data_IF_460704988939
#
_entry.id   IF_460704988939
#
_cell.length_a   1.000
_cell.length_b   1.000
_cell.length_c   1.000
_cell.angle_alpha   90.00
_cell.angle_beta   90.00
_cell.angle_gamma   90.00
#
_symmetry.space_group_name_H-M   'P 1'
#
loop_
_entity.id
_entity.type
_entity.pdbx_description
1 polymer ?
#
# COMPACT_ATOMS: atom_id res chain seq x y z
N UNK A 1 50.01 -37.14 10.90
CA UNK A 1 48.30 -37.29 11.19
C UNK A 1 47.92 -38.12 9.80
N UNK A 2 46.64 -38.80 9.48
CA UNK A 2 46.56 -39.34 8.48
C UNK A 2 46.11 -38.78 7.71
N UNK A 3 46.29 -38.94 6.09
CA UNK A 3 45.84 -37.68 5.33
C UNK A 3 44.39 -37.71 5.48
N UNK A 4 43.29 -38.49 5.63
CA UNK A 4 42.08 -38.28 5.56
C UNK A 4 41.67 -37.54 6.65
N UNK A 5 42.25 -37.16 7.52
CA UNK A 5 42.30 -36.06 9.33
C UNK A 5 42.23 -34.49 8.29
N UNK A 6 43.23 -34.84 7.90
CA UNK A 6 43.53 -33.38 6.99
C UNK A 6 42.84 -32.63 6.48
N UNK A 7 41.86 -34.06 5.50
CA UNK A 7 40.73 -33.16 4.72
C UNK A 7 39.77 -33.19 5.35
N UNK A 8 39.31 -34.09 6.27
CA UNK A 8 38.38 -33.29 7.25
C UNK A 8 38.37 -31.97 7.91
N UNK A 9 39.22 -31.87 8.65
CA UNK A 9 39.76 -30.44 9.29
C UNK A 9 39.81 -29.29 8.02
N UNK A 10 39.89 -29.33 6.92
CA UNK A 10 39.84 -28.38 6.11
C UNK A 10 38.58 -28.06 5.27
N UNK A 11 37.93 -29.56 5.31
CA UNK A 11 36.22 -28.92 4.93
C UNK A 11 35.55 -28.60 6.02
N UNK A 12 35.63 -28.62 7.03
CA UNK A 12 34.97 -28.31 8.38
C UNK A 12 35.40 -26.98 8.44
N UNK A 13 36.94 -26.52 8.48
CA UNK A 13 36.83 -25.31 8.65
C UNK A 13 36.92 -24.38 7.10
N UNK A 14 36.63 -25.08 6.07
CA UNK A 14 35.79 -24.58 4.86
C UNK A 14 34.22 -24.15 5.07
N UNK A 15 33.47 -25.04 6.04
CA UNK A 15 32.23 -24.96 6.17
C UNK A 15 32.22 -23.98 7.23
N UNK A 16 33.13 -23.42 8.02
CA UNK A 16 32.93 -22.63 9.11
C UNK A 16 33.13 -21.18 8.56
N UNK A 17 33.93 -21.52 7.53
CA UNK A 17 34.28 -19.48 7.23
C UNK A 17 32.87 -19.56 5.97
N UNK A 18 32.53 -20.25 5.44
CA UNK A 18 31.12 -20.12 4.20
C UNK A 18 29.97 -19.60 5.51
N UNK A 19 29.92 -20.76 6.64
CA UNK A 19 29.10 -20.09 7.59
C UNK A 19 28.82 -18.97 8.22
N UNK A 20 29.99 -18.46 8.59
CA UNK A 20 30.30 -16.96 9.17
C UNK A 20 30.08 -16.32 8.10
N UNK A 21 30.44 -16.20 6.87
CA UNK A 21 30.51 -15.41 5.51
C UNK A 21 28.82 -15.07 5.54
N UNK A 22 28.31 -16.26 5.21
CA UNK A 22 26.95 -16.31 5.23
C UNK A 22 25.89 -15.49 6.33
N UNK A 23 26.08 -15.41 7.54
CA UNK A 23 25.79 -14.59 8.84
C UNK A 23 26.56 -13.26 8.54
N UNK A 24 27.24 -12.69 8.20
CA UNK A 24 27.90 -12.07 7.96
C UNK A 24 27.13 -11.25 6.66
N UNK A 25 27.11 -11.31 5.74
CA UNK A 25 25.95 -11.18 4.78
C UNK A 25 24.56 -11.00 4.69
N UNK A 26 24.02 -12.10 5.64
CA UNK A 26 22.90 -11.94 6.67
C UNK A 26 22.40 -10.67 7.17
N UNK A 27 23.33 -10.77 8.38
CA UNK A 27 23.43 -9.14 8.94
C UNK A 27 23.80 -8.05 8.56
N UNK A 28 24.78 -8.09 7.23
CA UNK A 28 25.01 -6.91 6.14
C UNK A 28 23.39 -5.84 5.81
N UNK A 29 22.85 -7.54 5.14
CA UNK A 29 21.63 -7.36 4.24
C UNK A 29 20.57 -6.98 5.28
N UNK A 30 20.26 -7.61 7.02
CA UNK A 30 19.78 -6.63 7.47
C UNK A 30 20.19 -4.63 8.36
N UNK A 31 20.93 -4.46 7.91
CA UNK A 31 21.66 -3.41 8.31
C UNK A 31 21.82 -2.64 7.16
N UNK A 32 21.74 -3.32 5.94
CA UNK A 32 21.25 -2.13 4.27
C UNK A 32 19.99 -1.87 4.29
N UNK A 33 18.79 -2.70 5.03
CA UNK A 33 17.37 -2.64 4.99
C UNK A 33 17.19 -1.93 6.02
N UNK A 34 17.44 -2.10 7.19
CA UNK A 34 16.95 -1.82 8.53
C UNK A 34 17.51 -0.47 9.12
N UNK A 35 18.61 0.24 8.82
CA UNK A 35 19.66 1.30 9.04
C UNK A 35 19.95 2.20 7.97
N UNK A 36 19.42 2.65 7.35
CA UNK A 36 19.69 3.35 5.98
C UNK A 36 18.95 5.08 6.33
N UNK A 37 19.02 5.09 7.64
CA UNK A 37 18.96 6.95 8.29
C UNK A 37 18.60 6.94 9.61
N UNK A 38 18.00 6.10 10.02
CA UNK A 38 17.45 6.47 11.04
C UNK A 38 18.15 6.55 12.51
N UNK A 39 17.54 8.15 12.83
CA UNK A 39 18.22 8.13 14.02
C UNK A 39 18.83 7.39 15.11
N UNK A 40 19.57 7.11 16.09
CA UNK A 40 20.24 6.55 16.94
C UNK A 40 19.25 6.31 18.38
N UNK A 41 18.44 5.59 18.94
CA UNK A 41 17.23 5.79 19.78
C UNK A 41 15.93 5.81 18.91
N UNK A 42 15.75 5.86 17.95
CA UNK A 42 14.20 5.88 17.23
C UNK A 42 13.42 4.78 18.04
N UNK A 43 12.05 5.39 18.00
CA UNK A 43 11.46 3.97 18.93
C UNK A 43 9.80 4.37 17.88
N UNK A 44 9.62 5.01 16.68
CA UNK A 44 8.52 5.24 15.86
C UNK A 44 8.90 5.40 14.44
N UNK A 45 8.43 4.33 13.68
CA UNK A 45 8.37 4.33 12.32
C UNK A 45 7.42 5.17 12.10
N UNK A 46 7.67 6.03 10.75
CA UNK A 46 7.05 7.04 9.92
C UNK A 46 7.32 6.59 9.07
N UNK A 47 6.16 5.83 8.05
CA UNK A 47 6.19 5.66 7.06
C UNK A 47 5.34 6.58 5.84
N UNK A 48 5.60 6.69 4.41
CA UNK A 48 5.10 8.19 3.48
C UNK A 48 4.64 7.32 2.58
N UNK A 49 2.96 7.28 2.13
CA UNK A 49 2.86 6.64 1.42
C UNK A 49 1.92 8.04 -0.04
N UNK A 50 2.81 8.43 -1.09
CA UNK A 50 2.25 9.20 -1.40
C UNK A 50 2.16 8.80 -2.95
N UNK A 51 1.35 9.68 -3.81
CA UNK A 51 1.08 9.48 -5.52
C UNK A 51 -0.10 7.95 -5.35
N UNK A 52 0.52 7.60 -6.45
CA UNK A 52 -0.34 6.42 -7.14
C UNK A 52 0.51 4.83 -6.49
N UNK A 53 -0.73 4.26 -5.73
CA UNK A 53 -0.23 2.86 -5.15
C UNK A 53 -0.29 2.00 -6.57
N UNK A 54 0.72 1.19 -6.11
CA UNK A 54 0.97 0.15 -7.36
C UNK A 54 2.45 -0.90 -6.35
N UNK A 55 2.32 -2.09 -7.60
CA UNK A 55 3.25 -3.50 -6.40
C UNK A 55 4.42 -3.10 -6.53
N UNK A 56 4.70 -2.23 -7.23
CA UNK A 56 6.60 -1.84 -7.22
C UNK A 56 6.72 -1.42 -8.14
N UNK A 57 7.55 -0.40 -7.68
CA UNK A 57 8.54 0.78 -8.26
C UNK A 57 9.15 0.66 -9.31
N UNK A 58 9.15 0.45 -10.71
CA UNK A 58 10.33 0.23 -11.71
C UNK A 58 10.70 1.76 -11.66
N UNK A 59 12.37 1.58 -11.14
CA UNK A 59 13.34 2.82 -11.04
C UNK A 59 13.72 2.60 -12.17
N UNK A 60 12.77 3.41 -13.30
CA UNK A 60 13.27 4.16 -14.39
C UNK A 60 14.50 4.67 -14.74
N UNK A 61 15.39 4.19 -14.91
CA UNK A 61 16.71 4.53 -15.61
C UNK A 61 16.74 6.03 -16.59
N UNK A 62 15.96 5.99 -16.92
CA UNK A 62 15.27 7.01 -18.10
C UNK A 62 14.53 7.69 -18.60
N UNK A 63 13.51 7.80 -17.35
CA UNK A 63 12.77 8.97 -17.12
C UNK A 63 13.07 9.82 -16.11
N UNK A 64 13.49 10.93 -16.61
CA UNK A 64 13.80 12.12 -15.44
C UNK A 64 12.28 12.55 -14.69
N UNK A 65 11.27 12.18 -15.35
CA UNK A 65 9.94 12.52 -14.36
C UNK A 65 9.93 11.61 -13.11
N UNK A 66 10.09 11.70 -11.48
CA UNK A 66 9.87 11.00 -10.62
C UNK A 66 8.58 10.92 -10.67
N UNK A 67 7.86 10.05 -10.73
CA UNK A 67 6.35 9.77 -10.70
C UNK A 67 6.69 9.32 -8.85
N UNK A 68 5.51 9.83 -8.27
CA UNK A 68 5.30 9.86 -6.80
C UNK A 68 4.71 8.50 -7.08
N UNK A 69 5.14 7.26 -6.65
CA UNK A 69 4.64 5.73 -6.54
C UNK A 69 4.77 5.37 -5.03
N UNK A 70 3.83 5.17 -4.92
CA UNK A 70 3.61 4.30 -3.40
C UNK A 70 4.19 3.11 -3.65
N UNK A 71 5.33 2.05 -3.70
CA UNK A 71 4.91 0.43 -3.73
C UNK A 71 4.91 0.01 -2.77
N UNK A 72 3.54 -0.75 -2.84
CA UNK A 72 3.72 -1.90 -1.87
C UNK A 72 3.99 -3.23 -1.25
N UNK A 73 5.75 -3.02 -2.11
CA UNK A 73 6.66 -4.23 -1.66
C UNK A 73 7.59 -3.54 -0.98
N UNK A 74 7.95 -2.15 -1.28
CA UNK A 74 8.63 -1.60 -0.33
C UNK A 74 7.81 -1.31 1.30
N UNK A 75 6.49 -0.75 1.23
CA UNK A 75 5.83 -0.44 2.15
C UNK A 75 5.73 -1.33 3.11
N UNK A 76 5.49 -2.34 2.84
CA UNK A 76 5.05 -3.62 3.55
C UNK A 76 6.31 -4.01 4.01
N UNK A 77 7.68 -3.86 3.40
CA UNK A 77 8.53 -4.45 3.81
C UNK A 77 9.11 -3.39 5.11
N UNK A 78 8.79 -1.87 4.91
CA UNK A 78 9.15 -1.26 5.99
C UNK A 78 8.25 -1.58 7.11
N UNK A 79 6.85 -1.71 7.09
CA UNK A 79 5.72 -2.35 8.00
C UNK A 79 6.32 -3.29 8.66
N UNK A 80 7.11 -4.64 8.08
CA UNK A 80 7.74 -5.69 8.67
C UNK A 80 8.85 -5.36 9.19
N UNK A 81 10.09 -4.54 8.91
CA UNK A 81 11.00 -4.31 9.67
C UNK A 81 10.75 -3.62 11.07
N UNK A 82 9.49 -2.32 10.58
CA UNK A 82 9.18 -1.45 12.10
C UNK A 82 8.94 -2.41 13.00
N UNK A 83 7.82 -3.69 12.48
CA UNK A 83 7.35 -4.62 13.48
C UNK A 83 8.70 -5.76 13.77
N UNK A 84 9.42 -5.96 13.23
CA UNK A 84 10.53 -6.88 14.14
C UNK A 84 11.29 -6.32 15.14
N UNK A 85 11.47 -5.09 14.59
CA UNK A 85 12.41 -4.01 15.72
C UNK A 85 12.06 -3.85 17.11
N UNK A 86 12.40 -4.56 18.04
CA UNK A 86 12.32 -4.07 19.48
C UNK A 86 12.49 -3.24 19.76
N UNK A 87 12.85 -2.20 18.97
CA UNK A 87 13.35 -0.68 19.58
C UNK A 87 11.73 -0.01 19.04
N UNK A 88 11.35 -0.47 17.82
CA UNK A 88 10.22 0.38 17.58
C UNK A 88 8.84 -0.19 18.68
N UNK A 89 7.96 1.20 18.61
CA UNK A 89 6.93 0.97 19.65
C UNK A 89 5.86 1.34 19.06
N UNK A 90 5.87 1.81 17.75
CA UNK A 90 4.70 2.29 16.89
C UNK A 90 4.75 2.48 15.49
N UNK A 91 3.89 2.33 14.69
CA UNK A 91 4.16 3.33 13.41
C UNK A 91 3.20 3.81 12.92
N UNK A 92 3.77 4.75 12.04
CA UNK A 92 2.55 6.07 11.81
C UNK A 92 2.49 5.82 10.58
N UNK A 93 1.38 5.96 9.38
CA UNK A 93 1.19 5.48 7.95
C UNK A 93 1.23 6.70 7.83
N UNK A 94 1.73 8.08 6.98
CA UNK A 94 1.43 9.35 6.69
C UNK A 94 0.76 9.31 5.17
N UNK A 95 0.06 9.31 4.77
CA UNK A 95 -0.97 8.77 3.34
C UNK A 95 -1.40 10.69 3.17
N UNK A 96 -1.20 10.55 1.63
CA UNK A 96 -1.52 11.23 0.60
C UNK A 96 -1.51 10.64 -0.68
N UNK A 97 -2.32 10.27 -0.99
CA UNK A 97 -3.33 9.07 -2.22
C UNK A 97 -4.41 9.25 -2.58
N UNK A 98 -4.39 9.16 -3.55
CA UNK A 98 -6.01 9.20 -4.26
C UNK A 98 -6.49 7.46 -4.74
N UNK A 99 -5.28 6.84 -4.29
CA UNK A 99 -5.41 5.25 -4.72
C UNK A 99 -4.62 4.82 -5.80
N UNK A 100 -4.74 3.72 -6.25
CA UNK A 100 -4.07 2.86 -7.51
C UNK A 100 -4.89 1.70 -7.54
N UNK A 101 -3.54 0.84 -7.59
CA UNK A 101 -3.91 -0.92 -7.59
C UNK A 101 -4.48 -1.58 -6.54
N UNK A 102 -5.90 -2.31 -6.91
CA UNK A 102 -5.97 -2.70 -5.61
C UNK A 102 -5.63 -3.92 -5.34
N UNK A 103 -4.83 -4.61 -5.51
CA UNK A 103 -4.02 -5.70 -4.65
C UNK A 103 -3.00 -5.07 -3.58
N UNK A 104 -2.17 -3.97 -4.61
CA UNK A 104 -0.92 -3.20 -4.17
C UNK A 104 -1.89 -2.54 -2.55
N UNK A 105 -3.02 -2.00 -2.40
CA UNK A 105 -3.54 -1.61 -1.70
C UNK A 105 -4.21 -2.26 -0.61
N UNK A 106 -4.36 -3.79 -0.75
CA UNK A 106 -4.85 -4.79 -0.24
C UNK A 106 -3.74 -4.99 0.99
N UNK A 107 -2.43 -5.24 0.25
CA UNK A 107 -1.18 -5.85 0.85
C UNK A 107 -0.66 -4.80 1.57
N UNK A 108 -0.67 -3.48 1.82
CA UNK A 108 -0.61 -2.57 2.70
C UNK A 108 -1.36 -2.49 3.80
N UNK A 109 -2.89 -2.53 3.43
CA UNK A 109 -3.91 -2.58 4.53
C UNK A 109 -3.40 -3.52 5.39
N UNK A 110 -3.74 -5.23 4.72
CA UNK A 110 -2.98 -6.15 5.35
C UNK A 110 -2.24 -6.33 6.36
N UNK A 111 -0.55 -5.95 5.92
CA UNK A 111 0.52 -5.24 6.52
C UNK A 111 0.35 -4.62 7.85
N UNK A 112 -0.26 -3.83 7.85
CA UNK A 112 -1.24 -2.81 9.18
C UNK A 112 -2.00 -3.36 10.14
N UNK A 113 -2.66 -4.46 9.55
CA UNK A 113 -4.02 -5.10 10.35
C UNK A 113 -2.65 -6.05 10.96
N UNK A 114 -1.96 -6.83 10.40
CA UNK A 114 -1.12 -7.79 10.94
C UNK A 114 -0.40 -7.77 12.10
N UNK A 115 0.59 -6.53 12.14
CA UNK A 115 1.40 -5.96 13.08
C UNK A 115 0.58 -5.78 14.33
N UNK A 116 1.49 -6.06 15.27
CA UNK A 116 0.95 -5.94 17.22
C UNK A 116 1.11 -4.52 17.66
N UNK A 117 2.15 -3.86 16.83
CA UNK A 117 2.40 -2.45 17.23
C UNK A 117 1.25 -1.75 16.84
N UNK A 118 1.04 -0.31 18.50
CA UNK A 118 0.20 0.38 17.17
C UNK A 118 0.04 0.93 16.46
N UNK A 119 -1.04 1.39 15.37
CA UNK A 119 -0.52 1.90 14.18
C UNK A 119 -1.40 2.95 14.19
N UNK A 120 -1.23 3.89 13.30
CA UNK A 120 -1.86 5.70 13.47
C UNK A 120 -1.72 5.60 12.06
N UNK A 121 -2.62 6.26 11.06
CA UNK A 121 -2.60 6.78 9.88
C UNK A 121 -3.20 8.18 9.79
N UNK A 122 -2.06 9.29 9.33
CA UNK A 122 -2.55 10.18 9.51
C UNK A 122 -2.68 10.69 7.62
N UNK A 123 -3.95 11.28 7.66
CA UNK A 123 -4.64 11.49 5.97
C UNK A 123 -3.84 13.15 5.65
N UNK A 124 -2.99 13.54 4.68
CA UNK A 124 -2.81 14.38 4.46
C UNK A 124 -3.87 15.34 3.60
N UNK A 125 -3.46 15.59 2.32
CA UNK A 125 -4.41 16.77 1.68
C UNK A 125 -5.44 15.39 1.11
N UNK A 126 -4.77 13.98 0.77
CA UNK A 126 -6.14 12.86 0.91
C UNK A 126 -5.92 11.34 0.64
N UNK A 127 -7.28 10.89 1.43
CA UNK A 127 -6.86 9.66 1.10
C UNK A 127 -7.69 8.94 0.40
N UNK A 128 -8.19 8.25 -0.52
CA UNK A 128 -8.82 8.30 -1.44
C UNK A 128 -9.02 6.70 -2.18
N UNK A 129 -10.46 5.82 -2.44
CA UNK A 129 -10.35 4.81 -3.15
C UNK A 129 -9.11 3.86 -2.02
N UNK A 130 -8.14 3.07 -3.35
CA UNK A 130 -6.85 2.41 -2.57
C UNK A 130 -5.88 2.81 -1.25
N UNK A 131 -5.80 4.12 -0.89
CA UNK A 131 -5.56 5.13 -0.09
C UNK A 131 -5.93 5.33 0.87
N UNK A 132 -7.32 5.45 1.01
CA UNK A 132 -8.52 5.22 2.32
C UNK A 132 -8.58 3.46 2.95
N UNK A 133 -8.77 2.54 1.83
CA UNK A 133 -8.88 1.23 2.17
C UNK A 133 -7.12 0.86 3.38
N UNK A 134 -6.18 1.58 2.87
CA UNK A 134 -4.77 1.43 3.51
C UNK A 134 -5.11 2.28 5.03
N UNK A 135 -5.42 3.56 4.82
CA UNK A 135 -5.82 3.97 5.88
C UNK A 135 -6.72 3.68 6.84
N UNK A 136 -7.58 2.35 6.52
CA UNK A 136 -8.68 1.81 7.40
C UNK A 136 -8.13 0.91 7.96
N UNK A 137 -7.00 0.11 7.81
CA UNK A 137 -6.24 -1.12 8.30
C UNK A 137 -5.56 -0.64 9.49
N UNK A 138 -5.67 0.56 9.69
CA UNK A 138 -4.33 1.11 11.12
C UNK A 138 -5.43 0.93 12.14
N UNK A 139 -5.10 1.26 13.46
CA UNK A 139 -5.71 0.93 14.59
C UNK A 139 -6.82 2.56 14.98
N UNK A 140 -6.34 3.73 14.50
CA UNK A 140 -6.63 5.07 14.32
C UNK A 140 -6.36 6.14 13.43
N UNK A 141 -7.31 6.89 13.02
CA UNK A 141 -7.30 7.46 11.59
C UNK A 141 -7.15 8.90 11.97
N UNK A 142 -6.42 9.67 11.78
CA UNK A 142 -6.54 11.51 11.71
C UNK A 142 -6.82 11.84 10.15
N UNK A 143 -7.30 12.71 10.56
CA UNK A 143 -7.66 13.73 8.91
C UNK A 143 -7.56 15.00 9.42
N UNK A 144 -7.09 16.11 8.77
CA UNK A 144 -7.38 17.39 8.67
C UNK A 144 -8.90 17.69 8.19
N UNK A 145 -9.64 18.63 8.95
CA UNK A 145 -10.57 18.81 8.25
C UNK A 145 -11.41 18.77 7.12
N UNK A 146 -10.20 19.78 6.18
CA UNK A 146 -9.92 20.16 4.88
C UNK A 146 -9.43 18.68 4.03
N UNK A 147 -9.38 17.51 4.66
CA UNK A 147 -8.61 16.87 4.19
C UNK A 147 -9.73 15.78 3.46
N UNK A 148 -9.31 15.41 1.95
CA UNK A 148 -10.19 14.52 0.99
C UNK A 148 -10.52 13.32 1.72
N UNK A 149 -11.55 12.71 1.89
CA UNK A 149 -11.65 11.37 2.70
C UNK A 149 -12.45 10.14 1.90
N UNK A 150 -12.17 8.86 1.59
CA UNK A 150 -13.22 7.77 1.39
C UNK A 150 -12.94 7.73 -0.38
N UNK A 151 -13.82 8.46 -0.77
CA UNK A 151 -14.20 7.50 -2.81
C UNK A 151 -13.79 6.29 -2.87
N UNK A 152 -14.90 5.69 -1.81
CA UNK A 152 -14.83 4.22 -1.76
C UNK A 152 -16.09 3.70 -2.68
N UNK A 153 -14.93 3.33 -3.92
CA UNK A 153 -15.87 2.99 -5.20
C UNK A 153 -14.63 1.56 -6.04
N UNK A 154 -14.55 1.43 -7.10
CA UNK A 154 -14.11 0.72 -8.33
C UNK A 154 -14.36 1.26 -9.98
N UNK A 155 -13.68 1.50 -10.52
CA UNK A 155 -13.75 1.82 -11.77
C UNK A 155 -12.76 1.13 -13.10
N UNK A 156 -13.11 0.82 -13.90
CA UNK A 156 -12.26 0.35 -15.26
C UNK A 156 -12.75 1.17 -16.46
N UNK A 157 -12.39 2.37 -16.43
CA UNK A 157 -12.59 3.72 -17.32
C UNK A 157 -11.28 3.29 -18.45
N UNK A 158 -11.56 3.26 -19.48
CA UNK A 158 -10.82 3.55 -20.75
C UNK A 158 -11.39 4.45 -21.84
N UNK A 159 -10.12 4.85 -23.05
CA UNK A 159 -10.83 5.40 -23.83
C UNK A 159 -11.10 4.71 -25.00
N UNK A 160 -12.01 5.03 -25.95
CA UNK A 160 -12.43 4.25 -26.96
C UNK A 160 -11.99 5.53 -28.09
N UNK A 161 -11.41 4.90 -28.97
CA UNK A 161 -10.71 5.46 -30.50
C UNK A 161 -11.50 5.01 -31.75
N UNK A 162 -12.52 4.37 -31.71
CA UNK A 162 -13.33 3.39 -32.82
C UNK A 162 -13.59 4.01 -33.46
N UNK A 163 -14.39 5.35 -32.84
CA UNK A 163 -14.82 6.59 -33.73
C UNK A 163 -13.98 7.43 -35.03
N UNK A 164 -12.69 7.27 -34.35
CA UNK A 164 -11.45 8.10 -34.65
C UNK A 164 -10.79 7.35 -35.16
N UNK A 165 -10.77 6.60 -35.70
CA UNK A 165 -9.90 5.25 -36.37
C UNK A 165 -10.89 5.16 -37.60
N UNK A 166 -11.89 4.94 -37.43
CA UNK A 166 -13.34 5.07 -38.74
C UNK A 166 -13.04 6.43 -39.71
N UNK A 167 -12.91 7.49 -38.96
CA UNK A 167 -12.39 8.59 -39.48
C UNK A 167 -10.91 8.74 -40.14
N UNK A 168 -10.17 7.90 -40.07
CA UNK A 168 -8.81 8.49 -40.41
C UNK A 168 -8.44 6.61 -41.27
N UNK A 169 -9.69 6.17 -41.36
CA UNK A 169 -9.26 5.03 -42.58
C UNK A 169 -8.60 3.53 -41.74
N UNK A 170 -8.45 3.84 -40.69
CA UNK A 170 -7.96 2.72 -39.54
C UNK A 170 -8.48 1.54 -39.48
N UNK A 171 -8.57 0.23 -39.85
CA UNK A 171 -9.48 -0.88 -39.33
C UNK A 171 -8.73 -1.78 -38.71
N UNK A 172 -9.18 -1.97 -37.27
CA UNK A 172 -8.96 -2.65 -36.58
C UNK A 172 -9.06 -4.57 -37.12
N UNK A 173 -7.92 -5.20 -37.25
CA UNK A 173 -7.95 -6.54 -37.38
C UNK A 173 -7.75 -7.75 -36.31
N UNK A 174 -8.88 -8.06 -35.79
CA UNK A 174 -8.97 -8.55 -34.71
C UNK A 174 -8.36 -10.11 -34.73
N UNK A 175 -7.40 -10.57 -34.33
CA UNK A 175 -6.84 -12.07 -34.54
C UNK A 175 -6.55 -12.89 -32.72
N UNK A 176 -7.92 -12.80 -32.49
CA UNK A 176 -7.26 -13.73 -31.13
C UNK A 176 -7.65 -15.11 -31.02
N UNK A 177 -7.09 -15.55 -29.90
CA UNK A 177 -7.90 -17.20 -30.12
C UNK A 177 -9.01 -17.76 -28.84
N UNK A 178 -9.31 -16.23 -28.45
CA UNK A 178 -10.35 -16.36 -27.70
C UNK A 178 -11.53 -15.15 -27.75
N UNK A 179 -12.92 -15.14 -27.23
CA UNK A 179 -13.70 -14.09 -27.61
C UNK A 179 -13.80 -12.55 -27.04
N UNK A 180 -12.81 -13.08 -25.51
CA UNK A 180 -12.82 -11.54 -24.81
C UNK A 180 -11.25 -11.68 -24.82
N UNK A 181 -10.22 -12.44 -25.34
CA UNK A 181 -8.88 -11.77 -25.14
C UNK A 181 -8.53 -10.57 -25.33
N UNK A 182 -9.11 -10.02 -26.71
CA UNK A 182 -9.34 -8.02 -26.86
C UNK A 182 -10.37 -7.74 -26.23
N UNK A 183 -11.25 -7.70 -25.44
CA UNK A 183 -11.84 -6.69 -24.58
C UNK A 183 -11.43 -5.92 -24.11
N UNK A 184 -11.78 -4.48 -24.24
CA UNK A 184 -11.53 -3.42 -24.06
C UNK A 184 -9.95 -2.73 -24.53
N UNK A 185 -9.87 -3.09 -26.07
CA UNK A 185 -8.84 -2.71 -26.41
C UNK A 185 -9.76 -2.07 -27.12
N UNK A 186 -8.59 -0.27 -27.00
CA UNK A 186 -9.22 1.24 -27.44
C UNK A 186 -9.63 1.81 -28.66
N UNK A 187 -8.93 0.44 -29.20
CA UNK A 187 -9.41 0.60 -31.06
C UNK A 187 -10.38 0.03 -31.58
N UNK A 188 -11.21 -0.47 -30.98
CA UNK A 188 -12.91 -0.48 -31.55
C UNK A 188 -13.87 -0.93 -30.33
N UNK A 189 -15.08 -1.09 -30.41
CA UNK A 189 -16.04 -1.08 -29.47
C UNK A 189 -16.03 -1.65 -28.51
N UNK A 190 -16.50 -1.59 -27.32
CA UNK A 190 -17.35 -2.35 -26.58
C UNK A 190 -18.57 -2.80 -26.83
N UNK A 191 -18.19 -4.15 -26.82
CA UNK A 191 -19.36 -4.99 -26.85
C UNK A 191 -20.09 -5.07 -25.44
N UNK A 192 -21.39 -5.47 -25.61
CA UNK A 192 -22.32 -5.56 -24.56
C UNK A 192 -21.83 -6.59 -23.33
N UNK A 193 -21.40 -7.92 -24.28
CA UNK A 193 -20.92 -8.97 -23.17
C UNK A 193 -19.52 -8.67 -22.61
N UNK A 194 -19.01 -7.93 -23.22
CA UNK A 194 -17.39 -7.44 -22.50
C UNK A 194 -17.70 -6.36 -21.73
N UNK A 195 -18.50 -5.62 -21.63
CA UNK A 195 -19.04 -4.56 -20.55
C UNK A 195 -19.78 -5.35 -19.57
N UNK A 196 -20.64 -6.48 -19.73
CA UNK A 196 -20.49 -7.16 -18.66
C UNK A 196 -20.18 -7.75 -17.94
N UNK A 197 -18.97 -8.43 -18.63
CA UNK A 197 -17.35 -8.70 -18.07
C UNK A 197 -16.56 -8.23 -17.11
N UNK A 198 -16.40 -6.70 -17.56
CA UNK A 198 -16.12 -5.79 -16.99
C UNK A 198 -16.75 -5.20 -15.46
N UNK A 199 -17.89 -5.49 -15.53
CA UNK A 199 -18.99 -4.70 -14.57
C UNK A 199 -19.00 -6.00 -13.81
N UNK A 200 -18.81 -6.83 -13.93
CA UNK A 200 -19.08 -8.64 -12.72
C UNK A 200 -17.82 -8.26 -12.11
N UNK A 201 -16.45 -7.76 -12.37
CA UNK A 201 -15.16 -7.56 -12.23
C UNK A 201 -15.35 -6.54 -11.36
N UNK A 202 -15.74 -5.32 -11.68
CA UNK A 202 -15.80 -3.81 -11.02
C UNK A 202 -16.47 -4.15 -9.79
N UNK A 203 -17.72 -4.88 -9.58
CA UNK A 203 -18.78 -5.25 -8.53
C UNK A 203 -18.26 -6.16 -8.18
N UNK A 204 -17.67 -6.85 -7.93
CA UNK A 204 -16.65 -7.86 -6.97
C UNK A 204 -15.82 -7.14 -6.33
N UNK A 205 -15.07 -6.42 -6.69
CA UNK A 205 -13.79 -5.50 -6.14
C UNK A 205 -14.56 -4.58 -5.52
N UNK A 206 -15.24 -3.58 -5.79
CA UNK A 206 -16.43 -3.18 -4.75
C UNK A 206 -16.95 -3.62 -3.59
N UNK A 207 -17.71 -4.90 -3.85
CA UNK A 207 -18.18 -5.28 -2.16
C UNK A 207 -16.60 -6.06 -1.61
N UNK A 208 -15.81 -6.45 -1.89
CA UNK A 208 -14.56 -6.39 -1.06
C UNK A 208 -14.31 -5.36 -0.32
N UNK A 209 -14.17 -4.60 -1.35
CA UNK A 209 -13.82 -3.27 -0.51
C UNK A 209 -14.63 -2.49 0.56
N UNK A 210 -15.53 -2.68 0.10
CA UNK A 210 -16.97 -2.24 0.99
C UNK A 210 -17.00 -3.25 2.22
N UNK A 211 -16.71 -4.26 2.17
CA UNK A 211 -16.61 -5.55 3.43
C UNK A 211 -15.39 -5.20 4.16
N UNK A 212 -14.02 -4.96 3.49
CA UNK A 212 -13.08 -4.71 4.32
C UNK A 212 -13.01 -3.17 5.14
N UNK A 213 -13.39 -2.08 4.53
CA UNK A 213 -13.64 -1.16 5.35
C UNK A 213 -14.80 -1.30 6.49
N UNK A 214 -15.56 -1.91 6.50
CA UNK A 214 -17.17 -2.65 7.29
C UNK A 214 -16.27 -2.98 8.04
N UNK A 215 -15.35 -4.29 8.52
CA UNK A 215 -14.57 -4.44 9.14
C UNK A 215 -13.54 -3.84 10.09
N UNK A 216 -12.92 -3.18 9.42
CA UNK A 216 -11.71 -2.40 9.56
C UNK A 216 -12.03 -1.02 10.69
N UNK A 217 -13.26 -0.48 10.01
CA UNK A 217 -13.82 0.75 10.78
C UNK A 217 -15.00 0.15 11.51
N UNK A 218 -15.01 -1.09 11.98
CA UNK A 218 -16.35 -1.91 12.57
C UNK A 218 -17.21 -1.04 12.46
N UNK A 219 -18.03 -0.70 11.34
CA UNK A 219 -19.13 -0.01 10.82
C UNK A 219 -20.48 -1.09 10.53
N UNK A 220 -21.68 -0.64 10.48
CA UNK A 220 -22.48 -2.08 9.60
C UNK A 220 -22.02 -1.89 8.37
N UNK A 221 -22.35 -3.34 7.34
CA UNK A 221 -22.22 -2.99 6.23
C UNK A 221 -22.95 -2.32 5.21
N UNK A 222 -24.55 -1.93 5.60
CA UNK A 222 -25.05 -0.73 5.23
C UNK A 222 -25.36 0.56 5.07
N UNK A 223 -24.26 0.84 6.07
CA UNK A 223 -24.16 2.22 6.53
C UNK A 223 -22.20 2.41 5.62
N UNK A 224 -21.97 1.33 5.15
CA UNK A 224 -20.26 1.44 4.37
C UNK A 224 -20.93 1.52 2.56
N UNK A 225 -22.05 1.37 2.48
CA UNK A 225 -22.39 0.37 0.71
C UNK A 225 -23.43 2.01 0.58
N UNK A 226 -23.75 3.00 1.76
CA UNK A 226 -24.56 3.95 1.81
C UNK A 226 -23.66 5.11 1.38
N UNK A 227 -22.33 4.78 1.55
CA UNK A 227 -21.01 5.86 1.49
C UNK A 227 -20.36 5.66 0.40
N UNK A 228 -20.28 4.41 -0.51
CA UNK A 228 -19.47 3.79 -1.35
C UNK A 228 -20.22 4.27 -2.56
N UNK A 229 -20.46 5.49 -2.81
CA UNK A 229 -20.60 5.74 -4.71
C UNK A 229 -19.43 6.53 -5.03
N UNK A 230 -18.28 6.22 -4.49
CA UNK A 230 -17.07 6.63 -5.31
C UNK A 230 -16.73 8.01 -4.96
N UNK A 231 -17.62 9.10 -3.97
CA UNK A 231 -17.22 10.21 -3.59
C UNK A 231 -16.21 10.35 -2.87
N UNK A 232 -15.35 11.59 -2.22
CA UNK A 232 -14.98 11.72 -1.33
C UNK A 232 -16.03 12.61 -0.35
N UNK A 233 -15.53 12.74 1.07
CA UNK A 233 -16.15 13.85 1.99
C UNK A 233 -14.65 14.44 2.73
N UNK A 234 -15.27 15.68 3.02
CA UNK A 234 -14.46 16.51 4.12
C UNK A 234 -13.90 16.13 4.93
N UNK A 235 -12.85 15.85 5.61
CA UNK A 235 -12.42 14.85 7.25
C UNK A 235 -13.18 15.36 8.03
N UNK A 236 -14.18 16.29 8.44
CA UNK A 236 -15.29 16.68 9.58
C UNK A 236 -16.22 15.55 8.83
N UNK A 237 -17.00 15.60 7.72
CA UNK A 237 -18.02 14.47 7.49
C UNK A 237 -17.20 13.16 7.71
N UNK A 238 -16.06 13.12 7.14
CA UNK A 238 -15.54 11.52 7.42
C UNK A 238 -15.85 11.49 8.94
N UNK A 239 -15.02 12.29 9.85
CA UNK A 239 -15.13 11.76 11.24
C UNK A 239 -16.94 11.55 11.65
N UNK A 240 -17.81 12.20 11.24
CA UNK A 240 -18.96 11.99 11.89
C UNK A 240 -19.67 10.86 11.38
N UNK A 241 -19.02 10.36 9.89
CA UNK A 241 -19.56 9.12 9.47
C UNK A 241 -18.84 8.18 10.31
N UNK A 242 -17.73 7.98 11.09
CA UNK A 242 -17.20 6.85 11.60
C UNK A 242 -15.54 6.65 10.14
N UNK A 243 -15.67 7.08 9.79
CA UNK A 243 -14.81 6.93 8.60
C UNK A 243 -12.93 6.85 9.17
N UNK A 244 -12.95 8.00 10.20
CA UNK A 244 -11.65 8.47 10.70
C UNK A 244 -12.65 8.87 11.95
N UNK A 245 -11.13 8.68 13.00
CA UNK A 245 -11.33 8.79 14.35
C UNK A 245 -11.27 10.48 15.14
N UNK A 246 -10.42 10.75 14.67
CA UNK A 246 -9.85 12.38 14.92
C UNK A 246 -9.25 13.30 14.05
N UNK A 247 -10.04 14.43 13.81
CA UNK A 247 -9.11 15.36 13.35
C UNK A 247 -8.06 15.91 14.16
N UNK A 248 -6.89 15.92 13.00
CA UNK A 248 -5.64 16.37 13.31
C UNK A 248 -4.86 15.77 12.44
N UNK A 249 -3.13 16.03 12.71
CA UNK A 249 -2.36 15.97 11.77
C UNK A 249 -1.35 15.34 12.63
N UNK A 250 0.09 15.30 12.20
CA UNK A 250 0.95 14.56 12.53
C UNK A 250 1.56 14.52 13.97
N UNK A 251 1.49 15.76 14.29
CA UNK A 251 1.37 16.31 15.47
C UNK A 251 0.82 15.85 16.60
N UNK A 252 -0.30 15.73 16.43
CA UNK A 252 -1.78 15.09 17.16
C UNK A 252 -1.52 13.39 17.30
N UNK A 253 -0.96 13.00 16.35
CA UNK A 253 -0.88 11.66 16.24
C UNK A 253 -0.41 11.06 17.36
N UNK A 254 1.43 11.91 17.18
CA UNK A 254 2.01 11.89 17.88
C UNK A 254 1.97 11.80 18.96
N UNK A 255 1.14 13.11 19.83
CA UNK A 255 0.54 13.38 20.88
C UNK A 255 0.13 11.90 21.78
N UNK A 256 -0.74 11.91 20.42
CA UNK A 256 -1.44 10.63 21.04
C UNK A 256 -0.65 9.25 21.38
N UNK A 257 -0.02 9.03 20.30
CA UNK A 257 1.16 7.85 21.16
C UNK A 257 2.06 8.27 22.08
N UNK A 258 2.55 9.42 22.50
CA UNK A 258 2.93 9.98 23.36
C UNK A 258 2.50 9.54 24.74
N UNK A 259 1.09 9.99 25.24
CA UNK A 259 -0.23 9.49 25.98
C UNK A 259 -0.02 7.72 25.71
N UNK A 260 0.05 7.44 25.00
CA UNK A 260 -0.77 6.16 25.21
C UNK A 260 0.35 5.23 24.97
N UNK A 261 1.92 5.73 25.08
CA UNK A 261 2.86 4.58 25.25
C UNK A 261 4.10 4.92 26.70
N UNK A 262 3.24 6.52 27.36
CA UNK A 262 3.93 7.63 28.26
C UNK A 262 5.73 6.53 27.98
N UNK A 263 6.28 7.01 26.90
CA UNK A 263 7.59 7.50 26.28
C UNK A 263 7.17 9.15 25.31
N UNK A 264 8.78 9.38 25.90
CA UNK A 264 9.40 10.18 24.45
C UNK A 264 9.80 9.88 23.19
N UNK A 265 8.69 10.51 21.82
CA UNK A 265 8.86 9.90 20.59
C UNK A 265 10.00 10.14 19.71
N UNK A 266 10.98 9.47 19.68
CA UNK A 266 12.22 9.52 18.24
C UNK A 266 11.85 8.92 16.89
N UNK A 267 11.36 9.40 15.72
CA UNK A 267 10.91 9.40 14.73
C UNK A 267 12.35 8.71 13.72
N UNK A 268 11.82 7.68 13.00
CA UNK A 268 12.54 7.33 12.12
C UNK A 268 11.32 7.45 10.82
N UNK A 269 11.87 8.38 9.78
CA UNK A 269 11.18 8.40 8.58
C UNK A 269 11.65 7.24 7.43
N UNK A 270 10.73 6.22 6.96
CA UNK A 270 11.11 5.37 5.95
C UNK A 270 10.35 6.22 4.48
#
# INVERSE_FOLDING_TARGET
>A
MKPKIKTILKNLFLASIILTMTIFWYNQGKLYLGSAGCPAGSNIALIKIQGEIVTYSIESFYLEEESDLASSEEIVAYIDLAEEDDNMKAIIVEIDSYGGYPVASEEIMDALRRTTKPTVAVIREGAASGGYLIASGADIVYASEMSDVGGIGVTASYLDYSEQNEYEGIVYQQLSSGKFKDTGDPDKELTEEGRELYMRDVMKLHNIFVENIAINRNLDIEIVEALADGSTMLGQDAKENGLIDEIGGVYDAEEWLRDKLDIELEICVY
#
